data_IF_299969568441
#
_entry.id   IF_299969568441
#
_cell.length_a   1.000
_cell.length_b   1.000
_cell.length_c   1.000
_cell.angle_alpha   90.00
_cell.angle_beta   90.00
_cell.angle_gamma   90.00
#
_symmetry.space_group_name_H-M   'P 1'
#
loop_
_entity.id
_entity.type
_entity.pdbx_description
1 polymer ?
#
# COMPACT_ATOMS: atom_id res chain seq x y z
N UNK A 1 -43.77 -35.28 11.88
CA UNK A 1 -41.84 -35.92 11.11
C UNK A 1 -41.49 -35.19 10.23
N UNK A 2 -42.41 -34.54 8.99
CA UNK A 2 -41.71 -33.46 7.96
C UNK A 2 -40.66 -32.85 8.01
N UNK A 3 -41.17 -31.08 9.02
CA UNK A 3 -40.78 -30.33 9.52
C UNK A 3 -39.76 -30.15 9.87
N UNK A 4 -38.58 -30.81 11.10
CA UNK A 4 -37.96 -30.96 12.31
C UNK A 4 -36.85 -31.43 11.16
N UNK A 5 -36.61 -32.32 9.98
CA UNK A 5 -35.79 -32.84 9.12
C UNK A 5 -35.60 -31.18 8.27
N UNK A 6 -36.52 -30.32 7.94
CA UNK A 6 -36.13 -29.33 6.98
C UNK A 6 -35.25 -27.91 7.81
N UNK A 7 -35.37 -27.91 9.66
CA UNK A 7 -34.63 -27.08 10.35
C UNK A 7 -33.34 -27.83 10.03
N UNK A 8 -33.25 -29.02 10.32
CA UNK A 8 -31.54 -29.26 10.51
C UNK A 8 -30.90 -29.32 9.42
N UNK A 9 -31.46 -29.34 8.48
CA UNK A 9 -30.75 -28.83 6.79
C UNK A 9 -30.44 -27.69 7.05
N UNK A 10 -31.51 -27.06 7.06
CA UNK A 10 -31.18 -25.48 7.30
C UNK A 10 -29.96 -25.00 8.20
N UNK A 11 -29.50 -25.41 9.53
CA UNK A 11 -28.98 -25.43 10.39
C UNK A 11 -27.26 -25.74 10.03
N UNK A 12 -27.15 -27.06 8.88
CA UNK A 12 -26.57 -27.81 8.64
C UNK A 12 -25.81 -27.10 7.43
N UNK A 13 -26.44 -26.53 6.68
CA UNK A 13 -25.63 -25.16 5.59
C UNK A 13 -25.47 -23.91 5.88
N UNK A 14 -25.99 -23.60 7.12
CA UNK A 14 -25.93 -22.09 8.02
C UNK A 14 -24.28 -22.56 8.47
N UNK A 15 -24.16 -23.76 9.77
CA UNK A 15 -22.59 -23.80 9.90
C UNK A 15 -21.64 -24.44 8.52
N UNK A 16 -22.09 -24.90 7.82
CA UNK A 16 -21.10 -25.30 6.75
C UNK A 16 -20.75 -23.73 6.48
N UNK A 17 -21.29 -22.80 5.79
CA UNK A 17 -20.70 -21.29 5.58
C UNK A 17 -20.15 -20.40 6.20
N UNK A 18 -19.93 -21.05 8.00
CA UNK A 18 -19.42 -20.31 8.77
C UNK A 18 -18.13 -20.95 9.25
N UNK A 19 -17.62 -21.93 8.50
CA UNK A 19 -16.17 -22.52 8.54
C UNK A 19 -15.41 -22.76 7.53
N UNK A 20 -15.92 -22.20 6.42
CA UNK A 20 -15.18 -21.98 5.15
C UNK A 20 -13.40 -21.22 5.44
N UNK A 21 -13.69 -20.03 6.04
CA UNK A 21 -12.81 -19.39 6.20
C UNK A 21 -11.43 -19.90 7.62
N UNK A 22 -11.42 -20.93 7.94
CA UNK A 22 -10.69 -21.75 8.71
C UNK A 22 -10.10 -23.12 7.92
N UNK A 23 -10.86 -23.53 6.83
CA UNK A 23 -10.53 -24.50 5.73
C UNK A 23 -9.09 -23.78 4.69
N UNK A 24 -8.94 -22.61 4.80
CA UNK A 24 -7.86 -22.08 4.38
C UNK A 24 -6.26 -21.93 5.17
N UNK A 25 -5.60 -22.12 4.52
CA UNK A 25 -4.27 -22.48 4.50
C UNK A 25 -3.66 -21.27 6.07
N UNK A 26 -2.83 -22.16 7.10
CA UNK A 26 -2.68 -21.49 8.20
C UNK A 26 -1.10 -20.89 7.63
N UNK A 27 -0.84 -19.71 7.71
CA UNK A 27 0.31 -18.87 7.74
C UNK A 27 1.22 -18.46 8.95
N UNK A 28 2.29 -19.13 8.73
CA UNK A 28 3.07 -18.42 9.88
C UNK A 28 3.80 -17.01 9.89
N UNK A 29 4.46 -16.82 10.82
CA UNK A 29 5.27 -15.83 10.69
C UNK A 29 6.33 -15.89 9.68
N UNK A 30 7.00 -14.94 8.50
CA UNK A 30 8.01 -14.85 7.91
C UNK A 30 9.36 -15.31 8.87
N UNK A 31 10.56 -16.09 7.96
CA UNK A 31 11.86 -16.36 8.74
C UNK A 31 12.65 -15.66 7.32
N UNK A 32 13.15 -14.43 7.76
CA UNK A 32 13.74 -13.67 6.75
C UNK A 32 15.18 -14.25 6.61
N UNK A 33 15.64 -14.37 5.64
CA UNK A 33 17.11 -14.66 5.13
C UNK A 33 18.02 -13.16 4.42
N UNK A 34 17.77 -12.49 4.36
CA UNK A 34 18.28 -11.10 4.35
C UNK A 34 16.88 -9.91 4.71
N UNK A 35 17.91 -8.55 4.83
CA UNK A 35 16.76 -7.78 5.46
C UNK A 35 17.36 -6.43 4.38
N UNK A 36 16.41 -6.20 3.62
CA UNK A 36 16.87 -4.91 2.35
C UNK A 36 16.93 -3.72 2.81
N UNK A 37 17.69 -3.17 2.59
CA UNK A 37 18.36 -1.60 2.98
C UNK A 37 17.90 -0.53 1.92
N UNK A 38 17.98 -0.92 0.35
CA UNK A 38 17.41 -0.08 -0.90
C UNK A 38 16.97 -0.81 -1.80
N UNK A 39 16.37 -0.40 -2.66
CA UNK A 39 16.12 -0.54 -4.07
C UNK A 39 15.87 0.48 -5.21
N UNK A 40 16.85 0.44 -6.11
CA UNK A 40 17.50 1.46 -7.00
C UNK A 40 16.64 1.03 -8.22
N UNK A 41 15.27 1.67 -8.71
CA UNK A 41 14.26 0.60 -9.49
C UNK A 41 14.49 1.45 -11.23
N UNK A 42 14.79 0.82 -12.05
CA UNK A 42 14.99 1.65 -13.52
C UNK A 42 14.13 1.20 -14.32
N UNK A 43 12.89 1.91 -14.58
CA UNK A 43 12.39 1.31 -15.48
C UNK A 43 11.99 1.88 -17.08
N UNK A 44 11.93 1.42 -17.85
CA UNK A 44 11.95 2.30 -19.46
C UNK A 44 10.36 1.53 -19.76
N UNK A 45 9.27 2.63 -19.83
CA UNK A 45 7.66 2.47 -20.13
C UNK A 45 8.00 1.92 -21.67
N UNK A 46 6.89 1.12 -22.24
CA UNK A 46 7.11 0.84 -23.56
C UNK A 46 5.28 0.80 -24.08
N UNK A 47 4.62 2.07 -24.00
CA UNK A 47 3.35 1.91 -23.64
C UNK A 47 3.18 1.60 -25.08
N UNK A 48 3.30 1.52 -25.66
CA UNK A 48 2.38 0.99 -27.21
C UNK A 48 2.44 -0.25 -27.83
N UNK A 49 3.55 -0.84 -26.96
CA UNK A 49 3.75 -2.24 -26.47
C UNK A 49 2.90 -3.06 -25.75
N UNK A 50 2.56 -1.87 -24.59
CA UNK A 50 1.91 -2.60 -22.81
C UNK A 50 3.06 -3.25 -22.90
N UNK A 51 4.22 -2.84 -22.38
CA UNK A 51 5.46 -4.20 -22.27
C UNK A 51 6.52 -2.59 -21.07
N UNK A 52 7.22 -3.39 -20.45
CA UNK A 52 8.43 -2.55 -19.45
C UNK A 52 9.92 -3.40 -19.97
N UNK A 53 10.85 -2.50 -19.83
CA UNK A 53 12.05 -2.82 -19.64
C UNK A 53 12.51 -2.66 -18.20
N UNK A 54 13.09 -3.43 -17.31
CA UNK A 54 13.55 -3.30 -15.63
C UNK A 54 14.86 -3.52 -15.48
N UNK A 55 15.56 -3.00 -14.40
CA UNK A 55 17.30 -2.85 -14.00
C UNK A 55 16.54 -2.49 -12.62
N UNK A 56 16.72 -3.02 -11.58
CA UNK A 56 17.06 -3.09 -10.51
C UNK A 56 18.18 -3.51 -9.54
N UNK A 57 18.68 -2.59 -8.92
CA UNK A 57 19.85 -3.01 -7.96
C UNK A 57 19.03 -3.10 -6.50
N UNK A 58 19.01 -3.98 -5.88
CA UNK A 58 18.79 -4.57 -4.56
C UNK A 58 20.11 -4.47 -3.55
N UNK A 59 20.54 -3.74 -2.83
CA UNK A 59 20.99 -3.74 -1.49
C UNK A 59 20.45 -4.21 -0.29
N UNK A 60 20.81 -5.26 0.30
CA UNK A 60 20.54 -6.05 1.29
C UNK A 60 21.95 -6.87 2.52
N UNK A 61 21.51 -7.19 3.40
CA UNK A 61 22.45 -7.16 4.57
C UNK A 61 21.57 -8.89 4.76
N UNK A 62 22.58 -9.78 5.25
CA UNK A 62 22.66 -11.24 5.25
C UNK A 62 22.34 -11.46 6.56
N UNK A 63 21.31 -11.87 6.82
CA UNK A 63 20.60 -11.98 8.58
C UNK A 63 20.67 -13.46 9.22
N UNK A 64 20.98 -14.59 7.77
CA UNK A 64 21.06 -16.00 8.38
C UNK A 64 22.49 -16.20 8.42
N UNK A 65 22.88 -17.30 9.45
CA UNK A 65 24.57 -17.31 9.75
C UNK A 65 25.51 -17.79 8.06
N UNK A 66 24.45 -18.46 7.55
CA UNK A 66 25.08 -19.19 6.22
C UNK A 66 24.34 -19.46 5.46
N UNK A 67 23.99 -18.59 3.65
CA UNK A 67 23.40 -19.08 2.99
C UNK A 67 23.79 -19.27 1.91
N UNK A 68 23.37 -20.62 0.79
CA UNK A 68 23.60 -20.95 -0.40
C UNK A 68 23.38 -20.71 -1.67
N UNK A 69 22.11 -19.73 -1.34
CA UNK A 69 21.11 -18.88 -2.62
C UNK A 69 20.76 -18.26 -1.83
N UNK A 70 20.28 -16.66 -2.58
CA UNK A 70 19.55 -15.92 -2.62
C UNK A 70 18.04 -15.71 -2.96
N UNK A 71 17.33 -15.53 -2.65
CA UNK A 71 15.61 -15.60 -3.24
C UNK A 71 14.87 -14.20 -3.15
N UNK A 72 14.15 -13.98 -4.25
CA UNK A 72 13.40 -12.38 -4.43
C UNK A 72 12.36 -13.03 -5.09
N UNK A 73 11.14 -12.31 -4.89
CA UNK A 73 9.82 -12.62 -5.43
C UNK A 73 9.85 -11.84 -6.79
N UNK A 74 9.41 -13.23 -7.76
CA UNK A 74 9.92 -12.50 -9.17
C UNK A 74 8.36 -12.91 -9.99
N UNK A 75 7.22 -12.53 -10.62
CA UNK A 75 6.03 -12.65 -11.34
C UNK A 75 6.21 -11.95 -12.61
N UNK A 76 5.02 -12.30 -13.61
CA UNK A 76 5.00 -11.73 -14.94
C UNK A 76 5.93 -11.00 -15.34
N UNK A 77 7.07 -11.09 -15.21
CA UNK A 77 8.00 -10.73 -16.21
C UNK A 77 9.37 -11.81 -15.99
N UNK A 78 10.38 -11.75 -17.03
CA UNK A 78 11.23 -12.54 -17.46
C UNK A 78 12.37 -12.23 -16.66
N UNK A 79 13.14 -12.95 -15.83
CA UNK A 79 14.58 -12.03 -15.83
C UNK A 79 15.65 -12.75 -16.71
N UNK A 80 16.64 -11.43 -17.25
CA UNK A 80 17.47 -11.69 -18.24
C UNK A 80 18.37 -11.86 -18.25
N UNK A 81 18.90 -11.07 -16.38
CA UNK A 81 20.94 -11.22 -16.19
C UNK A 81 20.47 -10.87 -14.87
N UNK A 82 21.66 -11.52 -13.90
CA UNK A 82 22.10 -11.15 -12.67
C UNK A 82 23.53 -10.95 -12.85
N UNK A 83 23.52 -9.45 -11.70
CA UNK A 83 25.06 -9.17 -11.70
C UNK A 83 25.32 -8.76 -10.12
N UNK A 84 26.56 -9.41 -9.66
CA UNK A 84 27.12 -8.93 -8.19
C UNK A 84 28.59 -7.93 -8.41
N UNK A 85 28.61 -6.78 -7.99
CA UNK A 85 30.19 -6.46 -8.24
C UNK A 85 30.90 -6.23 -10.00
N UNK A 86 29.89 -6.22 -10.73
CA UNK A 86 30.14 -6.05 -12.28
C UNK A 86 29.88 -7.81 -12.67
N UNK A 87 29.96 -8.83 -11.84
CA UNK A 87 30.29 -10.05 -12.11
C UNK A 87 28.54 -10.90 -12.47
N UNK A 88 28.76 -11.32 -13.23
CA UNK A 88 27.41 -12.30 -13.60
C UNK A 88 27.02 -13.94 -12.61
N UNK A 89 26.41 -13.84 -12.22
CA UNK A 89 25.55 -14.76 -11.36
C UNK A 89 24.78 -15.38 -11.59
N UNK A 90 24.67 -17.04 -11.88
CA UNK A 90 23.69 -18.02 -12.33
C UNK A 90 22.67 -17.59 -11.84
N UNK A 91 21.43 -18.09 -12.29
CA UNK A 91 20.14 -17.61 -11.46
C UNK A 91 18.93 -18.85 -11.93
N UNK A 92 17.91 -19.07 -11.50
CA UNK A 92 16.52 -20.38 -11.97
C UNK A 92 15.35 -19.15 -11.28
N UNK A 93 14.79 -18.64 -12.37
CA UNK A 93 13.11 -18.24 -11.95
C UNK A 93 12.27 -19.50 -12.18
N UNK A 94 11.39 -19.50 -11.16
CA UNK A 94 10.33 -20.64 -11.04
C UNK A 94 9.43 -20.16 -9.72
N UNK A 95 8.00 -20.67 -10.60
CA UNK A 95 7.54 -20.78 -9.06
C UNK A 95 7.10 -19.40 -8.31
N UNK A 96 7.24 -18.36 -9.41
CA UNK A 96 6.87 -16.75 -8.53
C UNK A 96 8.36 -16.38 -7.77
N UNK A 97 9.66 -17.05 -8.00
CA UNK A 97 10.62 -16.71 -7.34
C UNK A 97 12.18 -16.71 -8.27
N UNK A 98 12.76 -15.69 -7.62
CA UNK A 98 13.86 -15.53 -8.64
C UNK A 98 15.22 -16.34 -7.63
N UNK A 99 15.82 -17.85 -7.10
CA UNK A 99 16.90 -17.77 -7.15
C UNK A 99 18.50 -18.04 -7.78
N UNK A 100 19.06 -17.08 -6.66
CA UNK A 100 20.79 -16.53 -7.27
C UNK A 100 21.45 -17.39 -6.42
N UNK A 101 22.51 -18.18 -7.62
CA UNK A 101 23.82 -18.88 -6.32
C UNK A 101 24.57 -17.52 -6.95
N UNK A 102 25.03 -17.62 -5.50
CA UNK A 102 26.43 -16.32 -5.65
C UNK A 102 27.62 -17.57 -5.74
N UNK A 103 28.61 -17.04 -6.24
CA UNK A 103 30.18 -17.58 -6.50
C UNK A 103 30.91 -18.25 -5.26
N UNK A 104 30.34 -17.43 -4.05
CA UNK A 104 30.89 -18.25 -2.84
C UNK A 104 29.52 -17.78 -1.77
N UNK A 105 29.64 -18.75 -0.77
CA UNK A 105 28.48 -18.91 0.08
C UNK A 105 28.73 -17.29 0.78
N UNK A 106 27.64 -17.03 1.24
CA UNK A 106 27.43 -15.54 2.08
C UNK A 106 27.07 -16.04 3.38
N UNK A 107 27.42 -15.21 4.36
CA UNK A 107 27.60 -15.10 5.50
C UNK A 107 26.62 -13.69 6.46
N UNK A 108 25.99 -14.12 7.35
CA UNK A 108 25.35 -12.92 8.30
C UNK A 108 26.41 -12.08 8.46
N UNK A 109 26.14 -11.27 8.22
CA UNK A 109 26.75 -9.02 8.35
C UNK A 109 27.49 -9.18 6.75
N UNK A 110 27.70 -9.95 5.76
CA UNK A 110 27.75 -9.50 4.35
C UNK A 110 26.62 -8.50 4.02
N UNK A 111 26.76 -7.26 3.83
CA UNK A 111 26.14 -6.68 2.61
C UNK A 111 26.53 -6.63 0.93
N UNK A 112 25.78 -6.79 0.46
CA UNK A 112 25.69 -7.00 -0.84
C UNK A 112 24.68 -6.50 -1.82
N UNK A 113 25.12 -6.05 -3.21
CA UNK A 113 24.34 -5.23 -4.05
C UNK A 113 24.21 -6.24 -5.23
N UNK A 114 22.59 -6.93 -5.53
CA UNK A 114 22.50 -7.42 -7.12
C UNK A 114 22.16 -6.34 -7.58
N UNK A 115 22.37 -6.37 -8.90
CA UNK A 115 21.79 -5.58 -10.08
C UNK A 115 20.89 -7.41 -11.34
N UNK A 116 19.79 -6.89 -11.11
CA UNK A 116 19.22 -7.38 -11.98
C UNK A 116 18.42 -6.87 -13.28
N UNK A 117 18.55 -7.44 -14.12
CA UNK A 117 17.69 -7.17 -15.81
C UNK A 117 16.71 -7.82 -16.00
N UNK A 118 16.05 -7.49 -16.51
CA UNK A 118 14.13 -8.18 -17.13
C UNK A 118 13.52 -7.23 -17.73
N UNK A 119 12.98 -8.29 -18.05
CA UNK A 119 11.74 -7.37 -19.14
C UNK A 119 10.33 -8.12 -19.06
N UNK A 120 9.20 -7.30 -19.00
CA UNK A 120 7.79 -8.10 -19.54
C UNK A 120 7.89 -7.96 -20.61
N UNK A 121 6.77 -9.40 -20.52
CA UNK A 121 6.39 -9.66 -22.49
C UNK A 121 5.02 -9.33 -22.63
N UNK A 122 4.46 -8.23 -21.78
CA UNK A 122 3.22 -8.10 -21.86
C UNK A 122 1.90 -8.42 -20.97
N UNK A 123 2.37 -9.53 -20.56
CA UNK A 123 2.01 -10.32 -19.15
C UNK A 123 1.50 -9.32 -18.26
N UNK A 124 0.51 -9.72 -17.86
CA UNK A 124 -0.46 -8.33 -16.63
C UNK A 124 -0.76 -9.95 -15.98
N UNK A 125 -0.77 -9.65 -14.47
CA UNK A 125 -1.37 -10.22 -13.25
C UNK A 125 -2.81 -10.03 -13.54
N UNK A 126 -3.66 -11.45 -13.35
CA UNK A 126 -5.03 -11.00 -13.16
C UNK A 126 -5.14 -11.24 -11.66
N UNK A 127 -5.65 -9.37 -11.24
CA UNK A 127 -6.04 -9.25 -9.83
C UNK A 127 -7.13 -10.73 -9.10
N UNK A 128 -7.96 -11.05 -10.21
CA UNK A 128 -9.10 -12.38 -9.29
C UNK A 128 -8.30 -13.88 -8.89
N UNK A 129 -6.87 -13.78 -9.59
CA UNK A 129 -6.77 -15.19 -9.27
C UNK A 129 -5.87 -15.21 -7.88
N UNK A 130 -5.20 -13.89 -7.12
CA UNK A 130 -5.25 -13.38 -5.98
C UNK A 130 -5.91 -12.78 -5.12
N UNK A 131 -7.24 -13.01 -5.27
CA UNK A 131 -8.44 -12.82 -4.56
C UNK A 131 -9.07 -11.74 -4.60
N UNK A 132 -8.65 -10.94 -5.45
CA UNK A 132 -9.10 -9.17 -5.41
C UNK A 132 -9.99 -8.89 -6.71
N UNK A 133 -11.05 -9.02 -6.27
CA UNK A 133 -12.28 -9.07 -7.11
C UNK A 133 -12.49 -7.41 -7.15
N UNK A 134 -12.81 -7.41 -8.29
CA UNK A 134 -13.17 -5.92 -9.15
C UNK A 134 -11.61 -5.12 -9.09
N UNK A 135 -10.39 -5.08 -8.46
CA UNK A 135 -9.35 -4.62 -9.11
C UNK A 135 -8.99 -4.94 -10.44
N UNK A 136 -8.17 -3.98 -11.50
CA UNK A 136 -7.66 -4.19 -12.99
C UNK A 136 -6.87 -4.08 -12.78
N UNK A 137 -6.18 -3.58 -11.54
CA UNK A 137 -4.55 -4.26 -11.77
C UNK A 137 -4.13 -4.75 -10.54
N UNK A 138 -3.17 -5.66 -10.64
CA UNK A 138 -1.93 -6.18 -9.92
C UNK A 138 -0.66 -6.02 -10.31
N UNK A 139 0.48 -5.28 -9.75
CA UNK A 139 1.58 -5.01 -10.17
C UNK A 139 1.38 -3.91 -10.78
N UNK A 140 2.33 -4.03 -11.90
CA UNK A 140 2.05 -2.95 -13.15
C UNK A 140 0.66 -3.37 -14.65
N UNK A 141 0.42 -1.88 -14.62
CA UNK A 141 -1.15 -2.35 -15.61
C UNK A 141 -0.99 -1.17 -16.32
N UNK A 142 -1.55 -0.83 -17.88
CA UNK A 142 -1.71 -0.06 -18.88
C UNK A 142 -3.33 -0.02 -19.03
N UNK A 143 -3.13 1.20 -18.79
CA UNK A 143 -4.93 1.83 -19.50
C UNK A 143 -4.85 2.31 -21.04
N UNK A 144 -5.73 1.75 -21.38
CA UNK A 144 -5.86 2.61 -22.82
C UNK A 144 -6.48 4.20 -22.81
N UNK A 145 -6.13 4.67 -24.15
CA UNK A 145 -7.11 5.94 -24.03
C UNK A 145 -8.95 5.69 -24.52
N UNK A 146 -9.88 6.54 -23.68
CA UNK A 146 -11.32 6.61 -24.05
C UNK A 146 -12.27 7.62 -23.67
N UNK A 147 -13.48 7.80 -24.00
CA UNK A 147 -13.92 9.08 -24.41
C UNK A 147 -13.92 10.08 -23.08
N UNK A 148 -13.87 9.03 -21.91
CA UNK A 148 -13.74 9.77 -20.39
C UNK A 148 -12.64 9.88 -19.66
N UNK A 149 -11.33 8.56 -20.38
CA UNK A 149 -10.01 8.89 -19.52
C UNK A 149 -8.90 9.16 -20.39
N UNK A 150 -7.87 9.67 -20.32
CA UNK A 150 -6.52 9.77 -21.18
C UNK A 150 -6.00 8.31 -20.70
N UNK A 151 -5.00 7.64 -21.78
CA UNK A 151 -3.88 6.73 -21.53
C UNK A 151 -2.82 6.78 -20.28
N UNK A 152 -2.75 5.88 -19.52
CA UNK A 152 -1.93 6.13 -18.36
C UNK A 152 -1.08 4.20 -17.93
N UNK A 153 -0.35 4.54 -17.27
CA UNK A 153 0.54 3.39 -16.98
C UNK A 153 0.61 3.25 -15.06
N UNK A 154 -0.22 2.77 -14.35
CA UNK A 154 -0.44 2.36 -13.23
C UNK A 154 0.74 1.20 -12.29
N UNK A 155 1.04 1.50 -11.54
CA UNK A 155 1.29 0.05 -10.39
C UNK A 155 0.25 -0.22 -9.35
N UNK A 156 0.13 -1.29 -8.84
CA UNK A 156 -0.55 -1.22 -7.60
C UNK A 156 -0.14 -2.65 -6.85
N UNK A 157 1.03 -2.10 -5.98
CA UNK A 157 1.65 -2.88 -5.29
C UNK A 157 1.45 -3.94 -3.81
N UNK A 158 -0.15 -3.14 -3.57
CA UNK A 158 -0.74 -4.15 -2.41
C UNK A 158 -1.75 -5.47 -3.08
N UNK A 159 -1.55 -6.31 -2.12
CA UNK A 159 -0.84 -6.48 -0.95
C UNK A 159 0.33 -6.90 -1.09
N UNK A 160 0.92 -7.86 -2.58
CA UNK A 160 1.75 -8.57 -3.23
C UNK A 160 1.97 -8.19 -4.72
N UNK A 161 1.70 -6.87 -4.83
CA UNK A 161 2.02 -6.76 -6.38
C UNK A 161 3.51 -6.21 -6.76
N UNK A 162 4.35 -5.68 -5.94
CA UNK A 162 5.87 -5.39 -5.75
C UNK A 162 6.41 -6.69 -6.86
N UNK A 163 6.27 -8.17 -6.58
CA UNK A 163 6.87 -8.80 -7.57
C UNK A 163 6.39 -9.06 -8.76
N UNK A 164 5.12 -8.09 -9.04
CA UNK A 164 4.89 -7.88 -10.42
C UNK A 164 5.37 -6.87 -11.10
N UNK A 165 6.20 -6.25 -10.83
CA UNK A 165 6.81 -5.19 -11.60
C UNK A 165 8.34 -4.70 -11.21
N UNK A 166 8.96 -5.22 -9.98
CA UNK A 166 10.36 -5.56 -9.72
C UNK A 166 10.83 -6.22 -8.75
N UNK A 167 11.78 -7.11 -8.96
CA UNK A 167 12.15 -8.24 -8.31
C UNK A 167 12.29 -7.60 -6.79
N UNK A 168 11.31 -8.22 -5.68
CA UNK A 168 11.35 -7.99 -4.45
C UNK A 168 11.69 -8.53 -3.33
N UNK A 169 11.91 -8.45 -2.19
CA UNK A 169 11.47 -9.39 -0.86
C UNK A 169 9.93 -8.88 -0.99
N UNK A 170 9.00 -9.18 -0.96
CA UNK A 170 7.81 -8.91 -1.22
C UNK A 170 6.66 -9.04 -0.08
N UNK A 171 7.46 -8.98 0.98
CA UNK A 171 6.73 -8.72 2.23
C UNK A 171 6.57 -7.24 3.88
N UNK A 172 5.28 -7.14 3.93
CA UNK A 172 5.18 -6.05 4.83
C UNK A 172 6.25 -5.37 6.01
N UNK A 173 7.14 -6.37 5.92
CA UNK A 173 7.64 -6.30 7.30
C UNK A 173 9.13 -6.09 6.82
N UNK A 174 9.54 -6.09 5.52
CA UNK A 174 11.25 -5.69 5.20
C UNK A 174 11.06 -4.52 4.28
N UNK A 175 10.79 -3.28 5.19
CA UNK A 175 11.22 -2.03 4.73
C UNK A 175 12.41 -1.76 3.98
N UNK A 176 12.41 -0.67 2.81
CA UNK A 176 13.45 -0.08 2.89
C UNK A 176 13.69 1.18 1.84
N UNK A 177 14.40 1.68 1.65
CA UNK A 177 14.69 3.18 0.90
C UNK A 177 14.50 2.74 -0.06
N UNK A 178 14.24 3.61 -1.37
CA UNK A 178 14.41 3.56 -2.64
C UNK A 178 14.38 4.72 -3.33
N UNK A 179 14.68 4.41 -4.79
CA UNK A 179 14.90 5.36 -6.21
C UNK A 179 14.34 4.81 -6.98
N UNK A 180 13.44 5.40 -7.81
CA UNK A 180 12.51 4.84 -9.23
C UNK A 180 12.85 6.05 -9.56
N UNK A 181 13.45 4.83 -11.19
CA UNK A 181 13.70 5.98 -12.35
C UNK A 181 12.80 5.68 -13.37
N UNK A 182 11.73 6.49 -14.20
CA UNK A 182 11.07 6.16 -15.36
C UNK A 182 11.36 6.93 -16.44
N UNK A 183 11.17 6.17 -17.51
CA UNK A 183 11.62 6.84 -18.59
C UNK A 183 10.16 6.66 -19.31
N UNK A 184 9.77 7.40 -19.39
CA UNK A 184 8.13 7.50 -20.32
C UNK A 184 8.30 8.49 -21.87
N UNK A 185 7.14 8.33 -22.45
CA UNK A 185 7.09 9.61 -23.46
C UNK A 185 6.75 10.80 -22.93
N UNK A 186 7.25 11.58 -23.62
CA UNK A 186 8.13 13.23 -23.25
C UNK A 186 6.35 13.83 -23.11
N UNK A 187 4.85 13.66 -23.07
CA UNK A 187 3.79 14.42 -23.02
C UNK A 187 3.60 13.77 -21.51
N UNK A 188 4.07 12.53 -21.27
CA UNK A 188 3.67 11.75 -19.98
C UNK A 188 4.53 12.78 -18.91
N UNK A 189 3.51 12.90 -17.22
CA UNK A 189 4.08 13.21 -16.05
C UNK A 189 4.71 11.89 -15.35
N UNK A 190 5.16 11.47 -14.31
CA UNK A 190 5.31 10.52 -13.51
C UNK A 190 5.59 10.86 -12.20
N UNK A 191 4.28 10.42 -11.59
CA UNK A 191 4.53 10.32 -10.08
C UNK A 191 5.14 9.15 -9.35
N UNK A 192 6.39 8.86 -8.34
CA UNK A 192 6.26 8.01 -7.45
C UNK A 192 6.44 8.57 -5.68
N UNK A 193 6.86 7.79 -5.27
CA UNK A 193 7.14 7.86 -3.99
C UNK A 193 8.33 8.67 -3.73
N UNK A 194 8.43 9.78 -2.37
CA UNK A 194 9.62 10.62 -2.31
C UNK A 194 9.54 12.13 -3.03
N UNK A 195 10.54 12.52 -2.85
CA UNK A 195 10.81 13.74 -3.50
C UNK A 195 11.30 13.40 -5.09
N UNK A 196 11.05 14.44 -6.37
CA UNK A 196 11.32 14.48 -7.57
C UNK A 196 13.22 15.07 -7.76
N UNK A 197 13.90 14.64 -7.58
CA UNK A 197 15.30 14.45 -7.83
C UNK A 197 15.82 15.20 -8.76
N UNK A 198 15.10 14.59 -9.94
CA UNK A 198 15.75 14.82 -11.49
C UNK A 198 14.54 14.51 -12.56
N UNK A 199 14.50 15.39 -13.00
CA UNK A 199 13.45 15.25 -14.64
C UNK A 199 14.14 15.90 -15.51
N UNK A 200 14.48 14.83 -17.19
CA UNK A 200 14.99 15.32 -18.01
C UNK A 200 14.90 14.69 -19.00
N UNK A 201 14.19 15.50 -20.16
CA UNK A 201 13.47 15.33 -21.70
C UNK A 201 14.98 14.75 -22.47
N UNK A 202 14.62 13.88 -23.64
CA UNK A 202 15.58 13.61 -24.49
C UNK A 202 16.87 13.24 -24.29
N UNK A 203 16.52 12.09 -23.30
CA UNK A 203 17.29 10.85 -23.34
C UNK A 203 17.64 9.71 -24.74
N UNK A 204 18.37 8.99 -24.68
CA UNK A 204 18.51 8.01 -25.57
C UNK A 204 19.46 6.36 -24.82
N UNK A 205 18.81 5.62 -24.38
CA UNK A 205 19.45 4.87 -24.00
C UNK A 205 19.67 3.78 -25.08
N UNK A 206 21.41 3.27 -24.93
CA UNK A 206 21.70 2.52 -26.16
C UNK A 206 21.74 0.96 -25.80
N UNK A 207 22.36 0.34 -26.74
CA UNK A 207 22.15 -1.07 -26.30
C UNK A 207 23.00 -1.83 -25.63
N UNK A 208 24.01 -1.14 -25.20
CA UNK A 208 24.97 -1.49 -23.76
C UNK A 208 24.66 -0.82 -22.35
N UNK A 209 23.23 -0.10 -22.32
CA UNK A 209 22.55 0.46 -21.27
C UNK A 209 23.14 1.91 -21.02
N UNK A 210 24.26 2.17 -21.71
CA UNK A 210 24.71 3.74 -21.75
C UNK A 210 23.88 4.89 -21.78
N UNK A 211 23.66 5.49 -21.25
CA UNK A 211 22.65 6.74 -21.50
C UNK A 211 23.02 7.86 -21.75
N UNK A 212 22.76 8.31 -23.34
CA UNK A 212 23.27 9.59 -23.74
C UNK A 212 22.16 10.84 -23.87
N UNK A 213 22.66 11.68 -23.87
CA UNK A 213 21.76 13.06 -23.72
C UNK A 213 20.94 13.37 -25.74
N UNK A 214 20.25 12.93 -26.16
CA UNK A 214 20.26 13.09 -27.74
C UNK A 214 19.88 14.12 -27.92
N UNK A 215 19.99 14.79 -28.59
CA UNK A 215 19.19 16.17 -29.64
C UNK A 215 18.00 15.91 -30.72
N UNK A 216 18.64 14.61 -30.93
CA UNK A 216 17.40 13.89 -32.07
C UNK A 216 16.19 13.01 -31.50
N UNK A 217 16.15 12.78 -30.37
CA UNK A 217 15.08 12.00 -29.45
C UNK A 217 14.25 12.75 -28.79
N UNK A 218 13.75 13.58 -29.68
CA UNK A 218 12.24 14.13 -28.69
C UNK A 218 11.30 13.60 -28.26
N UNK A 219 11.23 12.15 -27.62
CA UNK A 219 10.04 11.11 -27.79
C UNK A 219 9.73 10.77 -26.20
N UNK A 220 10.66 11.08 -25.54
CA UNK A 220 10.98 10.24 -23.97
C UNK A 220 11.13 11.42 -23.35
N UNK A 221 10.80 11.54 -21.68
CA UNK A 221 11.52 11.83 -20.20
C UNK A 221 11.85 11.07 -19.46
N UNK A 222 12.66 11.49 -18.70
CA UNK A 222 13.65 10.67 -18.10
C UNK A 222 13.02 11.01 -16.28
N UNK A 223 12.35 10.50 -15.71
CA UNK A 223 12.05 11.29 -14.18
C UNK A 223 12.58 10.65 -12.72
N UNK A 224 13.34 11.01 -11.90
CA UNK A 224 13.91 10.17 -10.56
C UNK A 224 13.07 10.45 -9.24
N UNK A 225 12.76 9.65 -8.64
CA UNK A 225 11.98 10.12 -7.49
C UNK A 225 12.65 9.32 -6.44
N UNK A 226 13.00 9.96 -5.14
CA UNK A 226 13.77 9.55 -4.01
C UNK A 226 13.20 9.10 -2.91
N UNK A 227 13.09 8.00 -2.30
CA UNK A 227 12.70 8.07 -0.96
C UNK A 227 13.73 7.86 0.16
N UNK A 228 14.23 8.65 0.73
CA UNK A 228 15.29 8.32 2.04
C UNK A 228 14.89 7.58 3.26
N UNK A 229 14.04 7.12 3.66
CA UNK A 229 12.87 6.56 4.27
C UNK A 229 12.61 5.77 4.01
N UNK A 230 12.66 4.32 5.01
CA UNK A 230 12.29 2.78 4.81
C UNK A 230 10.43 2.77 4.75
N UNK A 231 10.11 2.53 4.00
CA UNK A 231 8.77 1.99 3.48
C UNK A 231 8.51 0.62 2.74
N UNK A 232 7.34 -0.22 3.14
CA UNK A 232 6.96 -1.70 2.61
C UNK A 232 6.83 -1.67 1.52
N UNK A 233 7.31 -2.91 0.70
CA UNK A 233 7.28 -2.93 -0.87
C UNK A 233 6.02 -2.69 -1.74
N UNK A 234 4.83 -3.29 -0.96
CA UNK A 234 3.05 -3.08 -0.82
C UNK A 234 2.82 -1.64 -1.15
N UNK A 235 3.82 -0.99 -0.59
CA UNK A 235 3.72 0.81 -0.42
C UNK A 235 4.08 1.81 -1.73
N UNK A 236 5.10 0.85 -2.59
CA UNK A 236 5.74 1.24 -4.08
C UNK A 236 4.73 1.73 -4.95
N UNK A 237 5.16 2.23 -5.52
CA UNK A 237 3.80 3.07 -6.44
C UNK A 237 4.36 3.53 -7.47
N UNK A 238 4.47 3.51 -9.04
CA UNK A 238 4.67 4.46 -10.30
C UNK A 238 3.52 4.61 -10.96
N UNK A 239 3.23 5.99 -11.24
CA UNK A 239 1.91 6.30 -11.95
C UNK A 239 2.41 7.49 -13.32
N UNK A 240 2.48 6.92 -14.13
CA UNK A 240 2.31 7.77 -15.30
C UNK A 240 1.35 7.94 -16.88
N UNK A 241 1.06 9.57 -16.94
CA UNK A 241 -0.05 9.81 -18.29
C UNK A 241 0.34 11.35 -18.27
N UNK A 242 -0.87 11.72 -18.89
CA UNK A 242 -0.72 13.19 -19.44
C UNK A 242 -1.54 14.18 -18.03
N UNK A 243 -0.82 13.71 -16.62
CA UNK A 243 -1.68 14.64 -15.83
C UNK A 243 -1.61 16.36 -15.62
N UNK A 244 -2.45 16.93 -15.03
CA UNK A 244 -2.33 18.21 -14.00
C UNK A 244 -2.07 18.04 -12.99
N UNK A 245 -0.34 19.33 -12.50
CA UNK A 245 -0.37 18.94 -11.21
C UNK A 245 -0.72 20.32 -10.70
N UNK A 246 -1.43 20.61 -9.20
CA UNK A 246 -2.05 21.49 -8.52
C UNK A 246 -1.09 20.96 -7.55
N UNK A 247 -0.36 22.29 -7.13
CA UNK A 247 0.37 22.74 -6.09
C UNK A 247 -0.66 23.14 -4.98
N UNK A 248 -0.18 22.61 -3.68
CA UNK A 248 -0.75 23.05 -2.47
C UNK A 248 0.06 23.23 -1.00
N UNK A 249 0.54 23.36 0.07
CA UNK A 249 1.56 23.06 1.26
C UNK A 249 0.43 23.14 2.66
N UNK A 250 1.25 21.92 3.33
CA UNK A 250 1.06 22.25 4.44
C UNK A 250 2.73 22.74 5.37
N UNK A 251 2.65 23.95 6.13
CA UNK A 251 3.81 24.42 6.61
C UNK A 251 4.73 23.78 5.29
N UNK A 252 5.84 23.62 5.59
CA UNK A 252 6.77 23.30 4.81
C UNK A 252 6.98 22.58 3.97
N UNK A 253 6.19 21.45 4.06
CA UNK A 253 5.79 19.98 3.35
C UNK A 253 4.91 20.60 2.04
N UNK A 254 5.74 20.22 0.65
CA UNK A 254 4.76 20.41 -0.30
C UNK A 254 3.69 19.14 -0.64
N UNK A 255 2.57 19.51 -1.07
CA UNK A 255 1.51 18.85 -1.58
C UNK A 255 1.44 19.38 -2.87
N UNK A 256 0.47 18.33 -3.90
CA UNK A 256 0.14 18.04 -4.78
C UNK A 256 -0.89 16.97 -5.23
N UNK A 257 -2.23 17.90 -6.02
CA UNK A 257 -3.14 16.88 -6.60
C UNK A 257 -3.01 16.55 -8.00
N UNK A 258 -2.58 15.54 -7.86
CA UNK A 258 -2.36 14.81 -9.86
C UNK A 258 -3.63 14.54 -10.30
N UNK A 259 -4.31 15.17 -11.49
CA UNK A 259 -5.62 15.25 -12.00
C UNK A 259 -5.47 14.97 -13.20
N UNK A 260 -6.44 14.34 -14.14
CA UNK A 260 -6.65 14.29 -15.55
C UNK A 260 -6.98 15.92 -16.00
N UNK A 261 -6.65 16.28 -17.21
CA UNK A 261 -6.19 17.84 -18.11
C UNK A 261 -8.51 18.30 -17.41
N UNK A 262 -9.15 17.70 -17.64
CA UNK A 262 -10.63 17.72 -17.45
C UNK A 262 -11.00 17.95 -16.20
N UNK A 263 -10.27 17.39 -15.18
CA UNK A 263 -10.69 17.54 -13.75
C UNK A 263 -10.02 18.70 -13.06
N UNK A 264 -8.86 19.73 -13.82
CA UNK A 264 -8.59 20.89 -13.20
C UNK A 264 -9.49 21.85 -12.41
N UNK A 265 -10.49 21.98 -12.93
CA UNK A 265 -11.87 22.84 -12.27
C UNK A 265 -12.93 22.77 -11.22
N UNK A 266 -12.53 20.71 -10.84
CA UNK A 266 -13.42 20.44 -9.77
C UNK A 266 -12.78 19.90 -8.58
N UNK A 267 -11.34 19.47 -8.90
CA UNK A 267 -10.34 19.39 -8.43
C UNK A 267 -9.94 19.55 -7.04
N UNK A 268 -10.66 21.04 -6.60
CA UNK A 268 -10.34 21.89 -5.67
C UNK A 268 -11.31 21.37 -4.66
N UNK A 269 -12.69 21.26 -4.86
CA UNK A 269 -13.36 21.00 -4.23
C UNK A 269 -13.27 19.54 -3.15
N UNK A 270 -12.63 18.59 -4.20
CA UNK A 270 -12.48 17.32 -3.56
C UNK A 270 -11.02 17.17 -2.43
N UNK A 271 -9.68 18.33 -2.72
CA UNK A 271 -9.13 18.12 -1.72
C UNK A 271 -8.49 19.80 -1.31
N UNK A 272 -9.31 20.65 -0.80
CA UNK A 272 -9.49 21.92 -0.74
C UNK A 272 -9.26 21.82 0.87
N UNK A 273 -9.43 20.60 1.58
CA UNK A 273 -9.45 20.55 2.96
C UNK A 273 -7.96 20.04 3.23
N UNK A 274 -7.49 19.32 2.49
CA UNK A 274 -6.32 18.46 3.08
C UNK A 274 -5.09 18.98 3.64
N UNK A 275 -4.61 20.36 3.61
CA UNK A 275 -3.55 20.94 5.08
C UNK A 275 -4.65 20.68 6.53
N UNK A 276 -5.72 21.66 6.35
CA UNK A 276 -6.45 21.26 7.44
C UNK A 276 -6.62 19.97 8.22
N UNK A 277 -6.92 18.57 7.03
CA UNK A 277 -6.57 16.92 7.51
C UNK A 277 -5.52 16.77 7.92
N UNK A 278 -4.52 17.18 7.21
CA UNK A 278 -2.86 16.98 8.21
C UNK A 278 -2.68 17.29 9.40
N UNK A 279 -3.18 18.90 9.74
CA UNK A 279 -3.05 19.50 10.95
C UNK A 279 -4.05 18.61 11.81
N UNK A 280 -5.26 18.27 11.58
CA UNK A 280 -6.08 17.49 12.35
C UNK A 280 -5.52 16.65 13.04
N UNK A 281 -4.83 15.20 11.78
CA UNK A 281 -4.27 14.44 12.44
C UNK A 281 -2.41 14.24 13.09
N UNK A 282 -2.26 15.17 12.65
CA UNK A 282 -1.02 15.65 13.82
C UNK A 282 -1.26 15.93 15.36
N UNK A 283 -2.17 16.79 15.47
CA UNK A 283 -2.74 16.92 16.67
C UNK A 283 -3.82 15.71 17.56
N UNK A 284 -3.94 15.09 16.40
CA UNK A 284 -4.66 13.69 17.06
C UNK A 284 -4.00 12.65 17.60
N UNK A 285 -2.69 12.66 16.39
CA UNK A 285 -1.88 11.81 16.72
C UNK A 285 -0.56 11.65 17.83
N UNK A 286 -0.32 13.54 17.72
CA UNK A 286 0.82 14.03 18.70
C UNK A 286 1.57 13.66 17.86
N UNK A 287 2.53 13.13 16.67
CA UNK A 287 3.22 13.25 16.13
C UNK A 287 3.18 14.08 14.50
N UNK A 288 4.02 14.55 14.37
CA UNK A 288 4.38 15.20 12.78
C UNK A 288 3.96 14.32 11.62
N UNK A 289 3.74 15.04 10.44
CA UNK A 289 3.54 14.48 9.35
C UNK A 289 5.16 13.80 9.02
N UNK A 290 5.72 12.23 9.19
CA UNK A 290 7.27 11.92 8.81
C UNK A 290 7.82 12.08 7.49
N UNK A 291 6.86 12.57 6.34
CA UNK A 291 7.58 12.04 4.95
C UNK A 291 7.81 13.71 4.22
N UNK A 292 8.86 13.57 3.54
CA UNK A 292 9.12 14.36 3.18
C UNK A 292 7.72 15.90 1.95
N UNK A 293 6.56 15.03 1.46
CA UNK A 293 5.70 15.65 0.90
C UNK A 293 4.62 14.82 1.09
N UNK A 294 3.60 14.94 0.44
CA UNK A 294 2.13 14.66 0.95
C UNK A 294 1.66 14.88 -0.85
N UNK A 295 1.68 13.89 -2.25
CA UNK A 295 0.99 14.13 -3.18
C UNK A 295 -0.26 13.23 -3.05
N UNK A 296 -1.68 13.03 -4.04
CA UNK A 296 -2.53 12.40 -3.81
C UNK A 296 -2.45 12.29 -5.85
N UNK A 297 -3.21 11.47 -6.38
CA UNK A 297 -3.65 10.98 -7.54
C UNK A 297 -4.70 10.52 -7.74
N UNK A 298 -5.64 10.66 -8.86
CA UNK A 298 -6.65 9.85 -9.19
C UNK A 298 -6.21 9.49 -10.21
N UNK A 299 -6.89 8.13 -10.30
CA UNK A 299 -6.64 7.26 -11.25
C UNK A 299 -7.81 6.46 -11.64
N UNK A 300 -8.30 5.71 -12.94
CA UNK A 300 -9.41 5.02 -13.20
C UNK A 300 -9.03 3.28 -12.50
N UNK A 301 -10.00 2.72 -12.04
CA UNK A 301 -10.03 0.85 -12.26
C UNK A 301 -9.51 0.51 -10.47
N UNK A 302 -9.63 1.82 -9.34
CA UNK A 302 -9.26 1.20 -8.07
C UNK A 302 -11.01 1.77 -7.43
N UNK A 303 -11.88 1.36 -6.72
CA UNK A 303 -12.74 1.57 -6.46
C UNK A 303 -13.34 2.30 -4.73
N UNK A 304 -12.15 2.45 -4.68
CA UNK A 304 -11.83 3.40 -2.84
C UNK A 304 -9.95 4.01 -2.97
N UNK A 305 -9.58 3.92 -2.29
CA UNK A 305 -8.21 4.43 -2.40
C UNK A 305 -6.85 3.59 -1.97
N UNK A 306 -5.48 3.68 -2.00
CA UNK A 306 -4.12 2.99 -1.24
C UNK A 306 -3.07 3.92 -0.98
N UNK A 307 -2.93 3.65 0.07
CA UNK A 307 -2.10 4.80 0.95
C UNK A 307 -0.61 4.59 0.62
N UNK A 308 -0.54 4.18 -1.32
CA UNK A 308 1.11 4.49 -0.97
C UNK A 308 2.18 5.52 -0.61
N UNK A 309 2.69 5.44 0.32
CA UNK A 309 3.54 6.09 1.02
C UNK A 309 4.32 7.50 0.00
N UNK A 310 3.15 8.92 0.42
CA UNK A 310 4.21 10.28 -0.11
C UNK A 310 3.17 10.32 -1.17
N UNK A 311 2.41 9.29 -1.66
CA UNK A 311 1.71 9.24 -3.05
C UNK A 311 0.75 8.71 -3.29
N UNK A 312 -0.37 8.91 -2.31
CA UNK A 312 -1.73 8.39 -2.30
C UNK A 312 -2.48 8.18 -3.35
N UNK A 313 -2.62 7.01 -3.77
CA UNK A 313 -3.73 7.02 -5.15
C UNK A 313 -5.26 6.86 -4.66
N UNK A 314 -6.01 7.41 -5.48
CA UNK A 314 -7.51 7.40 -5.17
C UNK A 314 -8.26 7.59 -6.59
N UNK A 315 -9.10 6.27 -6.65
CA UNK A 315 -10.46 6.53 -7.58
C UNK A 315 -10.82 7.87 -8.06
N UNK A 316 -10.91 7.64 -9.62
CA UNK A 316 -11.33 8.41 -10.48
C UNK A 316 -12.54 9.30 -10.16
N UNK A 317 -13.59 8.92 -9.04
CA UNK A 317 -15.22 8.98 -8.52
C UNK A 317 -14.84 9.79 -7.44
N UNK A 318 -13.45 10.09 -7.04
CA UNK A 318 -13.27 11.17 -5.89
C UNK A 318 -13.20 12.51 -6.51
N UNK A 319 -13.31 12.72 -7.46
CA UNK A 319 -13.13 13.91 -7.99
C UNK A 319 -14.78 14.11 -8.77
N UNK A 320 -15.71 15.00 -8.10
CA UNK A 320 -17.10 15.03 -8.49
C UNK A 320 -17.45 16.50 -8.96
N UNK A 321 -18.20 17.38 -8.93
CA UNK A 321 -19.39 17.83 -9.10
C UNK A 321 -20.15 18.46 -7.48
N UNK A 322 -20.22 20.02 -7.19
CA UNK A 322 -20.98 20.48 -6.21
C UNK A 322 -21.95 19.90 -6.38
N UNK A 323 -22.82 19.23 -6.65
CA UNK A 323 -24.19 18.75 -6.74
C UNK A 323 -24.03 17.27 -6.09
N UNK A 324 -22.91 16.61 -6.62
CA UNK A 324 -22.81 14.90 -5.92
C UNK A 324 -21.94 15.42 -4.86
N UNK A 325 -20.93 16.37 -4.33
CA UNK A 325 -20.45 16.30 -3.27
C UNK A 325 -21.28 16.41 -2.07
N UNK A 326 -22.96 17.08 -2.09
CA UNK A 326 -24.03 16.95 -0.94
C UNK A 326 -23.90 15.43 -0.65
N UNK A 327 -23.99 14.70 -1.29
CA UNK A 327 -24.39 13.30 -1.15
C UNK A 327 -23.13 12.37 -0.75
N UNK A 328 -22.04 13.12 -1.54
CA UNK A 328 -20.78 11.39 -1.40
C UNK A 328 -19.70 12.58 -1.32
N UNK A 329 -19.13 13.43 0.01
CA UNK A 329 -18.02 14.21 -0.23
C UNK A 329 -16.43 13.60 -0.12
N UNK A 330 -15.94 13.53 -0.85
CA UNK A 330 -14.54 12.82 -0.91
C UNK A 330 -13.72 12.81 0.17
N UNK A 331 -13.83 13.86 1.30
CA UNK A 331 -12.81 13.89 2.16
C UNK A 331 -13.11 12.86 3.19
N UNK A 332 -13.69 12.06 2.95
CA UNK A 332 -13.64 10.99 4.05
C UNK A 332 -13.09 9.97 3.68
N UNK A 333 -12.79 9.60 2.38
CA UNK A 333 -11.72 8.42 1.72
C UNK A 333 -10.33 9.70 1.46
N UNK A 334 -10.31 11.01 1.28
CA UNK A 334 -8.89 11.57 1.62
C UNK A 334 -8.52 11.61 2.84
N UNK A 335 -9.32 11.35 3.87
CA UNK A 335 -9.19 11.50 5.30
C UNK A 335 -8.34 9.93 5.78
N UNK A 336 -9.35 8.65 5.36
CA UNK A 336 -8.76 7.63 5.51
C UNK A 336 -7.33 7.20 5.07
N UNK A 337 -7.33 7.51 3.35
CA UNK A 337 -5.65 7.23 2.81
C UNK A 337 -4.81 8.34 3.80
N UNK A 338 -5.02 9.32 3.90
CA UNK A 338 -4.14 10.38 4.69
C UNK A 338 -3.61 9.98 6.49
N UNK A 339 -4.55 9.05 7.03
CA UNK A 339 -4.71 8.44 8.02
C UNK A 339 -3.55 7.84 8.05
N UNK A 340 -3.17 6.36 7.35
CA UNK A 340 -2.18 5.73 6.62
C UNK A 340 -0.67 5.82 6.56
N UNK A 341 -0.77 7.46 6.39
CA UNK A 341 0.66 7.59 6.04
C UNK A 341 1.44 7.78 7.44
N UNK A 342 0.80 7.57 9.06
CA UNK A 342 1.11 7.09 9.96
C UNK A 342 0.80 5.72 10.25
N UNK A 343 -0.51 5.17 10.09
CA UNK A 343 -1.23 3.43 10.47
C UNK A 343 -0.68 3.02 9.41
N UNK A 344 -0.14 2.70 8.79
CA UNK A 344 0.51 1.66 7.64
C UNK A 344 1.39 1.90 6.63
N UNK A 345 2.37 3.34 6.75
CA UNK A 345 3.52 3.56 6.68
C UNK A 345 4.05 4.09 7.68
N UNK A 346 4.18 4.75 8.26
CA UNK A 346 5.32 4.92 9.11
C UNK A 346 5.54 3.92 10.47
N UNK A 347 4.03 3.71 10.88
CA UNK A 347 4.44 2.03 11.37
C UNK A 347 3.91 1.20 10.45
N UNK A 348 4.10 -0.27 10.19
CA UNK A 348 2.99 -0.79 9.38
C UNK A 348 3.31 -2.63 9.72
N UNK A 349 2.27 -2.90 10.04
CA UNK A 349 2.04 -4.33 11.00
C UNK A 349 2.55 -5.23 10.19
N UNK A 350 3.66 -6.31 11.33
CA UNK A 350 4.42 -7.20 11.25
C UNK A 350 3.88 -8.49 10.26
N UNK A 351 2.95 -8.37 10.30
CA UNK A 351 2.02 -9.51 8.85
C UNK A 351 0.99 -9.11 8.48
N UNK A 352 0.25 -10.16 7.90
CA UNK A 352 -0.95 -9.70 6.92
C UNK A 352 -2.23 -9.92 7.81
N UNK A 353 -1.87 -10.82 9.08
CA UNK A 353 -2.74 -11.38 10.12
C UNK A 353 -3.05 -10.04 10.77
N UNK A 354 -2.23 -8.60 11.15
CA UNK A 354 -2.24 -8.21 11.36
C UNK A 354 -2.82 -6.90 11.08
N UNK A 355 -3.52 -7.34 9.87
CA UNK A 355 -3.40 -5.80 8.77
C UNK A 355 -4.81 -4.59 9.82
N UNK A 356 -5.35 -5.14 10.47
CA UNK A 356 -6.52 -4.05 11.68
C UNK A 356 -5.74 -3.29 11.96
N UNK A 357 -4.28 -3.05 12.32
CA UNK A 357 -3.41 -2.23 12.91
C UNK A 357 -3.06 -1.31 11.82
N UNK A 358 -3.14 -1.12 10.56
CA UNK A 358 -3.54 -0.36 9.18
C UNK A 358 -4.97 -0.12 9.23
N UNK A 359 -5.78 -0.69 9.07
CA UNK A 359 -7.19 -0.49 8.30
C UNK A 359 -7.83 -0.06 9.31
N UNK A 360 -8.06 -0.41 10.66
CA UNK A 360 -8.69 -0.25 11.84
C UNK A 360 -8.32 1.07 12.27
N UNK A 361 -7.13 1.53 12.29
CA UNK A 361 -6.47 3.25 12.41
C UNK A 361 -7.08 4.14 11.64
N UNK A 362 -6.70 3.54 9.97
CA UNK A 362 -7.52 4.79 9.45
C UNK A 362 -8.79 4.69 9.00
N UNK A 363 -9.58 3.36 9.03
CA UNK A 363 -11.36 3.72 9.67
C UNK A 363 -11.59 4.68 10.52
N UNK A 364 -10.79 4.48 11.51
CA UNK A 364 -11.17 5.42 12.52
C UNK A 364 -10.97 6.71 12.82
N UNK A 365 -9.78 6.96 12.28
CA UNK A 365 -8.97 8.70 11.13
C UNK A 365 -10.41 9.71 10.47
N UNK A 366 -10.71 9.05 9.63
CA UNK A 366 -11.96 8.77 8.97
C UNK A 366 -13.12 9.25 9.74
N UNK A 367 -13.35 8.36 10.73
CA UNK A 367 -14.70 8.83 11.82
C UNK A 367 -14.20 9.94 12.52
N UNK A 368 -13.16 10.03 12.91
CA UNK A 368 -12.64 11.35 13.60
C UNK A 368 -12.43 12.68 13.05
N UNK A 369 -12.38 12.73 11.93
CA UNK A 369 -12.20 13.85 10.99
C UNK A 369 -13.78 14.28 10.69
N UNK A 370 -14.72 13.39 10.14
CA UNK A 370 -15.88 13.28 9.58
C UNK A 370 -16.82 13.84 11.36
N UNK A 371 -16.54 13.36 12.46
CA UNK A 371 -16.68 13.89 13.53
C UNK A 371 -16.62 15.69 13.62
N UNK A 372 -15.24 15.67 13.79
CA UNK A 372 -14.65 16.99 13.73
C UNK A 372 -15.29 18.40 12.48
N UNK A 373 -15.71 17.63 11.36
CA UNK A 373 -15.83 18.82 10.25
C UNK A 373 -17.80 19.21 10.47
N UNK A 374 -18.54 17.70 11.31
CA UNK A 374 -20.00 17.35 11.00
C UNK A 374 -20.66 18.03 12.44
N UNK A 375 -19.50 17.47 13.65
CA UNK A 375 -20.08 17.61 14.89
C UNK A 375 -20.58 16.26 15.53
N UNK A 376 -21.33 16.31 16.96
CA UNK A 376 -21.86 14.69 16.98
C UNK A 376 -23.07 14.12 15.94
N UNK A 377 -24.07 14.97 15.78
CA UNK A 377 -25.18 13.87 15.16
C UNK A 377 -24.31 13.43 13.91
N UNK A 378 -23.22 13.65 13.43
CA UNK A 378 -22.61 12.61 12.16
C UNK A 378 -21.48 11.79 12.78
N UNK A 379 -20.87 12.31 14.09
CA UNK A 379 -20.72 11.06 14.79
C UNK A 379 -21.03 10.13 15.24
N UNK A 380 -22.44 10.06 15.81
CA UNK A 380 -22.93 9.10 16.01
C UNK A 380 -23.68 7.87 15.00
N UNK A 381 -24.17 8.78 14.05
CA UNK A 381 -24.78 7.90 12.29
C UNK A 381 -23.74 7.21 11.76
N UNK A 382 -22.47 8.09 11.78
CA UNK A 382 -21.29 7.26 11.52
C UNK A 382 -20.96 5.90 12.08
N UNK A 383 -20.86 6.01 13.32
CA UNK A 383 -20.47 5.03 14.00
C UNK A 383 -22.24 3.83 13.85
N UNK A 384 -22.72 4.43 14.10
CA UNK A 384 -24.36 3.10 13.63
C UNK A 384 -23.97 2.87 12.25
N UNK A 385 -23.30 3.65 10.61
CA UNK A 385 -22.96 2.73 9.75
C UNK A 385 -21.99 1.60 9.74
N UNK A 386 -21.35 2.01 10.49
CA UNK A 386 -19.54 1.24 10.74
C UNK A 386 -20.54 -0.03 11.84
N UNK A 387 -21.54 -0.07 12.29
CA UNK A 387 -21.82 -1.14 13.38
C UNK A 387 -22.53 -2.00 12.17
N UNK A 388 -23.42 -1.31 11.36
CA UNK A 388 -24.31 -2.34 10.79
C UNK A 388 -23.74 -2.62 9.40
N UNK A 389 -22.80 -2.01 8.61
CA UNK A 389 -21.66 -3.01 7.81
C UNK A 389 -20.78 -4.11 8.59
N UNK A 390 -20.70 -4.05 9.68
CA UNK A 390 -19.90 -5.57 10.04
C UNK A 390 -20.91 -6.13 10.91
N UNK A 391 -22.34 -6.18 11.30
CA UNK A 391 -23.57 -6.99 11.13
C UNK A 391 -24.07 -7.35 9.90
N UNK A 392 -23.66 -6.81 9.00
CA UNK A 392 -24.13 -7.34 7.86
C UNK A 392 -23.34 -8.49 7.16
N UNK A 393 -21.56 -8.21 7.14
CA UNK A 393 -20.98 -9.95 7.30
C UNK A 393 -21.40 -10.40 8.09
N UNK A 394 -21.39 -10.37 9.37
CA UNK A 394 -21.42 -11.43 10.50
C UNK A 394 -22.73 -12.39 10.42
N UNK A 395 -23.81 -11.11 10.25
CA UNK A 395 -25.02 -12.28 9.72
C UNK A 395 -25.07 -13.01 8.22
N UNK A 396 -24.83 -12.33 7.31
CA UNK A 396 -24.83 -13.35 6.18
C UNK A 396 -23.12 -13.79 5.35
N UNK A 397 -22.42 -13.77 6.20
CA UNK A 397 -20.95 -14.38 5.40
C UNK A 397 -20.90 -15.21 6.64
N UNK A 398 -19.54 -14.48 7.72
CA UNK A 398 -18.92 -15.48 8.64
C UNK A 398 -18.15 -14.34 9.87
N UNK A 399 -18.43 -14.74 10.59
CA UNK A 399 -17.30 -13.93 12.19
C UNK A 399 -15.99 -14.41 12.33
N UNK A 400 -14.94 -14.00 12.22
CA UNK A 400 -13.51 -14.47 12.80
C UNK A 400 -13.08 -13.27 14.25
N UNK A 401 -11.66 -13.51 14.37
CA UNK A 401 -10.83 -12.97 15.18
C UNK A 401 -10.60 -11.49 14.18
N UNK A 402 -9.90 -10.48 14.56
CA UNK A 402 -9.39 -9.40 13.70
C UNK A 402 -8.39 -9.81 13.46
N UNK A 403 -7.47 -10.72 14.19
CA UNK A 403 -5.91 -11.33 13.81
C UNK A 403 -6.49 -12.54 13.73
N UNK A 404 -5.80 -12.79 12.27
CA UNK A 404 -6.72 -14.53 11.25
C UNK A 404 -5.28 -14.50 10.55
N UNK A 405 -4.86 -15.94 10.95
CA UNK A 405 -3.75 -16.23 9.96
C UNK A 405 -4.08 -17.16 8.96
N UNK A 406 -5.22 -16.96 8.98
CA UNK A 406 -5.67 -18.41 7.77
C UNK A 406 -6.37 -17.86 6.64
N UNK A 407 -5.52 -17.73 5.94
CA UNK A 407 -5.55 -17.75 4.58
C UNK A 407 -4.57 -17.62 3.18
N UNK A 408 -5.26 -17.88 1.74
CA UNK A 408 -4.35 -18.28 0.70
C UNK A 408 -3.66 -16.87 0.24
N UNK A 409 -4.33 -15.72 0.31
CA UNK A 409 -4.15 -14.04 -0.59
C UNK A 409 -4.33 -13.90 0.76
N UNK A 410 -3.49 -12.92 1.03
CA UNK A 410 -3.81 -11.76 2.22
C UNK A 410 -4.67 -10.86 1.68
N UNK A 411 -5.10 -10.58 0.57
CA UNK A 411 -6.42 -9.86 0.59
C UNK A 411 -7.56 -10.33 1.02
N UNK A 412 -7.69 -11.95 1.61
CA UNK A 412 -8.62 -12.17 2.20
C UNK A 412 -8.89 -11.30 3.16
N UNK A 413 -8.17 -10.98 4.14
CA UNK A 413 -8.32 -10.69 5.69
C UNK A 413 -8.83 -9.10 5.20
N UNK A 414 -8.77 -8.68 4.33
CA UNK A 414 -9.68 -6.87 3.88
C UNK A 414 -10.51 -7.05 3.77
N UNK A 415 -11.72 -7.08 4.89
CA UNK A 415 -12.72 -7.16 5.11
C UNK A 415 -13.65 -6.25 6.16
N UNK A 416 -14.47 -6.41 6.53
CA UNK A 416 -15.47 -5.75 7.54
C UNK A 416 -14.94 -5.98 9.26
N UNK A 417 -13.94 -6.45 9.04
CA UNK A 417 -13.80 -7.44 10.48
C UNK A 417 -12.52 -6.27 10.99
N UNK A 418 -11.84 -5.93 9.85
CA UNK A 418 -10.35 -4.94 10.07
C UNK A 418 -10.90 -3.71 9.53
N UNK A 419 -12.02 -3.19 8.89
CA UNK A 419 -12.05 -1.87 8.41
C UNK A 419 -13.18 -1.28 9.17
N UNK A 420 -14.84 -1.67 9.69
CA UNK A 420 -15.51 -0.85 10.31
C UNK A 420 -15.91 -1.29 11.66
N UNK A 421 -15.40 -2.96 11.48
CA UNK A 421 -15.26 -3.70 13.51
C UNK A 421 -14.23 -2.77 13.91
N UNK A 422 -12.96 -3.04 13.03
CA UNK A 422 -11.30 -2.46 14.50
C UNK A 422 -12.46 -1.00 14.10
N UNK A 423 -12.78 0.09 13.73
CA UNK A 423 -12.35 0.86 13.77
C UNK A 423 -13.70 1.56 15.70
N UNK A 424 -15.01 0.61 15.73
CA UNK A 424 -16.25 0.83 16.50
C UNK A 424 -14.67 0.25 17.76
N UNK A 425 -14.27 -1.00 18.18
CA UNK A 425 -13.42 -1.39 18.94
C UNK A 425 -11.90 -0.57 19.45
N UNK A 426 -11.69 0.23 18.60
CA UNK A 426 -10.87 1.23 19.13
C UNK A 426 -12.01 2.30 19.46
N UNK A 427 -12.95 2.99 18.70
CA UNK A 427 -13.79 3.79 19.91
C UNK A 427 -14.58 3.43 21.19
N UNK A 428 -14.86 1.64 21.27
CA UNK A 428 -14.68 1.46 22.50
C UNK A 428 -13.57 1.60 23.58
N UNK A 429 -12.61 1.01 23.13
CA UNK A 429 -11.25 1.23 24.26
C UNK A 429 -11.15 2.65 24.15
N UNK A 430 -11.52 3.65 23.47
CA UNK A 430 -11.25 5.01 24.10
C UNK A 430 -12.13 5.30 25.16
N UNK A 431 -13.50 4.64 24.91
CA UNK A 431 -14.13 4.84 25.75
C UNK A 431 -13.97 4.63 26.83
N UNK A 432 -13.40 3.87 27.44
CA UNK A 432 -12.79 2.69 28.49
C UNK A 432 -11.63 3.65 29.24
N UNK A 433 -10.50 3.59 28.29
CA UNK A 433 -9.65 4.46 28.87
C UNK A 433 -9.76 5.68 29.21
N UNK A 434 -10.59 6.45 28.69
CA UNK A 434 -10.15 8.26 28.02
C UNK A 434 -9.34 8.64 27.30
N UNK A 435 -9.87 9.64 26.51
CA UNK A 435 -9.57 10.41 25.07
C UNK A 435 -7.76 10.38 25.82
N UNK A 436 -7.49 11.13 26.86
CA UNK A 436 -5.94 12.06 27.15
C UNK A 436 -5.19 10.49 27.19
N UNK A 437 -5.54 8.91 27.55
CA UNK A 437 -4.83 7.60 27.59
C UNK A 437 -4.46 7.44 26.12
N UNK A 438 -6.03 7.28 25.63
CA UNK A 438 -5.93 6.91 24.67
C UNK A 438 -5.22 7.78 23.32
N UNK A 439 -5.04 8.94 23.42
CA UNK A 439 -3.92 10.06 22.80
C UNK A 439 -2.64 9.95 22.82
N UNK A 440 -2.25 9.18 24.43
CA UNK A 440 -1.10 9.31 24.63
C UNK A 440 -0.33 7.96 24.21
N UNK A 441 -1.14 7.00 24.39
CA UNK A 441 -0.46 5.85 23.83
C UNK A 441 -0.32 5.70 22.52
N UNK A 442 -1.22 6.23 21.53
CA UNK A 442 -1.24 6.08 20.04
C UNK A 442 0.62 6.88 19.81
N UNK A 443 0.33 8.13 21.23
CA UNK A 443 1.73 9.42 20.25
C UNK A 443 2.65 8.16 20.66
N UNK A 444 2.68 7.39 22.06
CA UNK A 444 3.77 6.83 22.29
C UNK A 444 4.14 5.65 21.69
N UNK A 445 2.99 4.95 21.30
CA UNK A 445 3.14 3.79 20.07
C UNK A 445 3.73 3.93 18.17
N UNK A 446 3.46 5.32 18.03
CA UNK A 446 4.12 6.04 17.08
C UNK A 446 5.49 6.13 16.92
N UNK A 447 5.95 6.70 17.94
CA UNK A 447 7.17 7.51 17.62
C UNK A 447 7.98 5.42 18.51
N UNK A 448 7.63 4.66 19.07
CA UNK A 448 8.74 3.74 19.63
C UNK A 448 8.81 2.94 18.38
N UNK A 449 8.04 2.19 17.59
CA UNK A 449 7.63 2.33 16.74
C UNK A 449 8.10 2.62 15.17
N UNK A 450 8.21 3.51 15.27
CA UNK A 450 8.57 4.35 13.61
C UNK A 450 9.61 3.81 13.13
N UNK A 451 9.00 3.48 11.30
CA UNK A 451 9.54 3.32 10.26
C UNK A 451 9.36 1.37 10.70
N UNK A 452 8.98 1.33 11.56
CA UNK A 452 8.89 -0.44 12.18
C UNK A 452 7.48 -1.41 11.78
N UNK A 453 7.35 -2.30 12.49
CA UNK A 453 6.93 -3.68 12.29
C UNK A 453 6.07 -3.69 13.45
N UNK A 454 4.97 -3.37 14.05
CA UNK A 454 4.37 -3.74 15.39
C UNK A 454 3.59 -4.61 14.86
N UNK A 455 2.82 -5.62 15.65
CA UNK A 455 1.78 -6.68 16.06
C UNK A 455 1.18 -6.47 16.77
N UNK A 456 0.25 -7.05 17.05
CA UNK A 456 -1.08 -6.23 17.74
C UNK A 456 -0.80 -6.92 19.65
N UNK A 457 -0.12 -7.64 19.99
CA UNK A 457 0.69 -7.54 21.48
C UNK A 457 1.74 -6.77 21.73
N UNK A 458 2.60 -5.91 21.04
CA UNK A 458 2.99 -4.92 20.84
C UNK A 458 1.73 -3.50 21.47
N UNK A 459 0.46 -3.23 20.90
CA UNK A 459 -0.58 -2.19 21.03
C UNK A 459 -0.89 -3.01 21.93
N UNK A 460 -1.84 -3.93 22.55
CA UNK A 460 -1.88 -4.82 24.04
C UNK A 460 -0.80 -3.80 25.33
N UNK A 461 0.26 -4.15 25.36
CA UNK A 461 1.08 -3.43 26.22
C UNK A 461 1.27 -2.33 26.06
N UNK A 462 1.31 -1.21 24.70
CA UNK A 462 1.49 0.06 24.88
C UNK A 462 0.08 0.77 25.56
N UNK A 463 -0.82 -0.22 25.62
CA UNK A 463 -2.29 0.08 26.54
C UNK A 463 -2.05 -0.25 27.84
N UNK A 464 -1.67 -1.14 28.46
CA UNK A 464 -1.58 -1.70 29.36
C UNK A 464 -0.63 -0.61 29.81
N UNK A 465 0.69 -0.34 29.63
CA UNK A 465 1.69 0.47 30.13
C UNK A 465 1.26 1.72 30.19
N UNK A 466 0.69 2.79 29.70
CA UNK A 466 0.30 3.50 29.24
C UNK A 466 -1.17 4.19 30.72
N UNK A 467 -2.43 3.16 31.04
CA UNK A 467 -2.84 3.22 31.57
C UNK A 467 -2.67 2.63 33.01
N UNK A 468 -1.38 2.05 33.05
CA UNK A 468 -0.98 1.05 34.39
C UNK A 468 -2.49 0.10 34.94
N UNK A 469 -2.41 -0.66 33.70
CA UNK A 469 -4.00 -1.53 34.07
C UNK A 469 -3.52 -2.50 32.82
N UNK A 470 -4.52 -3.76 32.97
CA UNK A 470 -4.70 -4.63 32.51
C UNK A 470 -5.94 -4.90 31.48
N UNK A 471 -5.96 -4.28 30.70
CA UNK A 471 -6.68 -4.48 29.72
C UNK A 471 -6.84 -5.76 28.41
N UNK A 472 -5.99 -7.00 28.67
CA UNK A 472 -6.13 -7.89 27.73
C UNK A 472 -7.14 -9.00 28.29
N UNK A 473 -8.34 -8.51 28.67
CA UNK A 473 -9.24 -9.20 28.78
C UNK A 473 -10.21 -8.59 27.60
N UNK A 474 -10.30 -7.04 27.13
CA UNK A 474 -10.89 -6.49 26.05
C UNK A 474 -10.43 -6.78 24.82
N UNK A 475 -9.32 -7.21 24.31
CA UNK A 475 -8.71 -7.83 23.34
C UNK A 475 -8.88 -9.25 23.10
N UNK A 476 -9.26 -9.59 24.36
CA UNK A 476 -9.25 -11.26 24.13
C UNK A 476 -11.46 -11.59 24.08
N UNK A 477 -11.66 -10.74 23.61
CA UNK A 477 -12.99 -10.78 23.04
C UNK A 477 -13.63 -10.39 21.37
#
# INVERSE_FOLDING_TARGET
>A
MRPLFYIFLFFSLAQSQRNDIYSRPFQSDPEFDIDVQHYDIDLKILDHEKSFIGKTSITFNVIKPYLENIQFDVETFNVTKVKSEGKELSFEQKNGSLIIQPDEPIRIGDELTYTISYQSDGNIADPSKYGMRGAKVLGLGFFDESDDNPALVQTHSFPEGARHWFPSNDHPADKATSKITTTVRSDWKVLANGVLTESETNWKVLPNGMKIKSEDSGDSTRYVWELNLPNSTYLFVMVAGPFKVIKDYHRDIPMSYWVYPKDVNTADLSFNRTPELMEFFENEYGVKYPWPKMDQITIPGIGGGAESTTATILGDITIHDKKADKDFPSHWLVAHEAAHQWWGDYITMGNWHHAWLNESFATYGEYLYSSFLYGEDERQINLWKKKQAYFREYNNKYSRPMVHPYWKYPNQNFDSHIYPRGAVVLHMLRQIIGDKNFKNYQKNFLNDFRFGNPETSHLIRAVNEETSSDYNWFFDQ
#
